data_IF_643603614056
#
_entry.id   IF_643603614056
#
_cell.length_a   1.000
_cell.length_b   1.000
_cell.length_c   1.000
_cell.angle_alpha   90.00
_cell.angle_beta   90.00
_cell.angle_gamma   90.00
#
_symmetry.space_group_name_H-M   'P 1'
#
loop_
_entity.id
_entity.type
_entity.pdbx_description
1 polymer ?
#
# COMPACT_ATOMS: atom_id res chain seq x y z
N UNK A 1 8.54 -24.45 -8.99
CA UNK A 1 9.47 -23.59 -8.70
C UNK A 1 8.66 -22.42 -7.54
N UNK A 2 9.66 -21.95 -6.82
CA UNK A 2 9.30 -21.09 -5.96
C UNK A 2 8.67 -19.57 -6.28
N UNK A 3 8.03 -19.05 -6.11
CA UNK A 3 7.86 -17.54 -6.55
C UNK A 3 8.88 -16.46 -5.21
N UNK A 4 9.37 -16.09 -6.23
CA UNK A 4 10.36 -15.12 -4.96
C UNK A 4 10.08 -13.48 -4.97
N UNK A 5 10.30 -13.24 -3.52
CA UNK A 5 10.23 -12.22 -3.63
C UNK A 5 11.50 -11.21 -3.14
N UNK A 6 11.51 -10.00 -1.89
CA UNK A 6 12.94 -9.64 -1.30
C UNK A 6 12.91 -10.00 -0.24
N UNK A 7 12.20 -11.13 0.41
CA UNK A 7 12.05 -11.74 1.24
C UNK A 7 12.58 -12.98 1.46
N UNK A 8 12.11 -13.42 0.80
CA UNK A 8 12.47 -15.08 0.29
C UNK A 8 12.45 -15.55 -1.18
N UNK A 9 13.22 -16.67 -1.15
CA UNK A 9 13.51 -17.37 -2.64
C UNK A 9 13.51 -18.69 -2.58
N UNK A 10 12.52 -19.40 -1.20
CA UNK A 10 12.28 -20.28 -1.26
C UNK A 10 11.00 -20.68 -1.12
N UNK A 11 10.56 -22.31 -1.05
CA UNK A 11 9.01 -22.45 -0.69
C UNK A 11 9.12 -22.47 0.87
N UNK A 12 7.48 -22.32 1.17
CA UNK A 12 7.81 -22.82 2.59
C UNK A 12 7.50 -24.33 2.89
N UNK A 13 7.96 -24.98 4.11
CA UNK A 13 7.53 -26.23 4.29
C UNK A 13 6.37 -26.56 5.25
N UNK A 14 5.99 -27.66 4.10
CA UNK A 14 4.74 -27.97 4.77
C UNK A 14 5.03 -29.15 5.94
N UNK A 15 4.21 -29.53 6.98
CA UNK A 15 3.92 -30.56 7.46
C UNK A 15 2.57 -30.82 8.25
N UNK A 16 2.59 -32.09 8.28
CA UNK A 16 0.99 -32.33 8.34
C UNK A 16 0.99 -33.79 9.76
N UNK A 17 0.49 -33.37 10.96
CA UNK A 17 -0.06 -34.13 12.04
C UNK A 17 -0.88 -35.18 11.71
N UNK A 18 -0.16 -36.32 11.33
CA UNK A 18 -0.78 -37.16 10.95
C UNK A 18 -2.16 -38.28 12.04
N UNK A 19 -1.78 -38.15 13.50
CA UNK A 19 -2.54 -38.32 14.39
C UNK A 19 -3.82 -37.13 14.41
N UNK A 20 -3.64 -36.39 14.52
CA UNK A 20 -4.79 -35.44 14.66
C UNK A 20 -5.29 -34.93 12.67
N UNK A 21 -4.82 -35.62 11.81
CA UNK A 21 -5.56 -35.10 10.84
C UNK A 21 -6.48 -36.05 10.68
N UNK A 22 -8.25 -35.74 10.39
CA UNK A 22 -9.02 -36.22 10.12
C UNK A 22 -9.76 -37.00 8.82
N UNK A 23 -8.78 -36.32 8.12
CA UNK A 23 -8.78 -36.21 6.68
C UNK A 23 -10.17 -35.56 5.91
N UNK A 24 -10.81 -34.73 6.63
CA UNK A 24 -11.80 -33.58 6.24
C UNK A 24 -11.59 -33.02 4.49
N UNK A 25 -10.42 -32.94 4.60
CA UNK A 25 -10.85 -32.34 2.95
C UNK A 25 -9.88 -30.76 2.47
N UNK A 26 -10.23 -30.07 3.99
CA UNK A 26 -10.32 -28.58 4.21
C UNK A 26 -9.16 -27.87 3.52
N UNK A 27 -8.05 -28.52 3.60
CA UNK A 27 -6.75 -28.26 3.63
C UNK A 27 -6.72 -28.20 1.79
N UNK A 28 -6.83 -29.58 1.40
CA UNK A 28 -7.18 -29.73 -0.08
C UNK A 28 -8.37 -28.13 -0.94
N UNK A 29 -8.85 -28.41 -0.21
CA UNK A 29 -10.58 -27.61 -0.97
C UNK A 29 -9.65 -26.07 -0.56
N UNK A 30 -8.97 -25.95 -0.09
CA UNK A 30 -8.58 -23.97 0.18
C UNK A 30 -7.28 -23.51 -0.94
N UNK A 31 -6.54 -24.55 -0.61
CA UNK A 31 -4.98 -24.76 -1.34
C UNK A 31 -5.23 -24.67 -3.37
N UNK A 32 -5.37 -23.71 -3.58
CA UNK A 32 -5.08 -23.50 -5.35
C UNK A 32 -3.92 -23.74 -5.56
N UNK A 33 -2.86 -23.46 -4.91
CA UNK A 33 -1.41 -24.67 -5.95
C UNK A 33 -1.24 -26.17 -5.37
N UNK A 34 -2.13 -26.36 -5.45
CA UNK A 34 -2.49 -27.86 -5.06
C UNK A 34 -1.42 -28.74 -4.09
N UNK A 35 -0.62 -28.29 -3.43
CA UNK A 35 0.03 -28.81 -2.72
C UNK A 35 -0.74 -30.12 -1.80
N UNK A 36 -1.99 -30.17 -1.57
CA UNK A 36 -2.81 -30.96 -0.75
C UNK A 36 -3.20 -32.47 -1.44
N UNK A 37 -3.39 -33.51 -1.22
CA UNK A 37 -4.78 -34.61 -1.50
C UNK A 37 -4.67 -35.21 -0.69
N UNK A 38 -5.97 -36.27 -0.82
CA UNK A 38 -6.31 -37.10 0.13
C UNK A 38 -6.28 -38.32 -0.14
N UNK A 39 -5.39 -39.58 0.89
CA UNK A 39 -5.14 -40.62 0.87
C UNK A 39 -5.36 -41.48 2.26
N UNK A 40 -6.27 -42.73 2.45
CA UNK A 40 -6.32 -43.40 2.86
C UNK A 40 -6.84 -42.46 3.99
N UNK A 41 -7.94 -41.64 3.62
CA UNK A 41 -8.35 -40.72 4.92
C UNK A 41 -7.81 -39.83 5.77
N UNK A 42 -6.47 -39.63 4.88
CA UNK A 42 -5.47 -38.30 5.54
C UNK A 42 -5.08 -37.87 4.55
N UNK A 43 -4.97 -36.36 5.19
CA UNK A 43 -4.07 -35.42 4.16
C UNK A 43 -2.58 -35.93 3.94
N UNK A 44 -2.45 -35.91 2.07
CA UNK A 44 -0.99 -35.98 2.39
C UNK A 44 -0.55 -34.56 1.49
N UNK A 45 0.92 -34.83 1.74
CA UNK A 45 1.32 -33.17 0.64
C UNK A 45 1.99 -34.19 -1.14
N UNK A 46 1.66 -33.19 -2.24
CA UNK A 46 1.55 -33.62 -3.40
C UNK A 46 2.78 -33.62 -3.74
N UNK A 47 3.37 -34.19 -4.69
CA UNK A 47 4.71 -34.42 -5.43
C UNK A 47 4.82 -33.13 -6.36
N UNK A 48 3.19 -32.43 -7.25
CA UNK A 48 3.59 -31.92 -8.03
C UNK A 48 2.07 -30.64 -7.91
N UNK A 49 3.04 -29.51 -7.16
CA UNK A 49 2.29 -28.31 -6.94
C UNK A 49 2.42 -27.66 -7.94
N UNK A 50 2.11 -26.63 -8.07
CA UNK A 50 2.39 -25.48 -8.94
C UNK A 50 3.34 -24.97 -9.08
N UNK A 51 3.72 -23.83 -7.92
CA UNK A 51 4.48 -23.17 -7.83
C UNK A 51 4.77 -23.59 -6.34
N UNK A 52 4.33 -24.56 -5.60
CA UNK A 52 4.88 -24.97 -4.04
C UNK A 52 3.89 -24.29 -3.13
N UNK A 53 4.85 -24.18 -1.73
CA UNK A 53 3.95 -23.93 -1.11
C UNK A 53 4.24 -22.29 -0.57
N UNK A 54 3.43 -21.52 -1.02
CA UNK A 54 3.63 -19.45 -1.08
C UNK A 54 3.75 -19.22 0.81
N UNK A 55 3.44 -20.20 1.42
CA UNK A 55 2.94 -19.42 2.80
C UNK A 55 1.40 -18.30 2.74
N UNK A 56 0.29 -18.79 2.36
CA UNK A 56 -1.07 -18.18 2.80
C UNK A 56 -1.56 -17.92 3.34
N UNK A 57 -1.33 -19.66 4.58
CA UNK A 57 -1.68 -19.64 5.76
C UNK A 57 -3.20 -20.75 5.69
N UNK A 58 -4.03 -20.29 4.61
CA UNK A 58 -5.33 -20.37 4.13
C UNK A 58 -5.65 -22.23 4.77
N UNK A 59 -4.45 -23.13 4.89
CA UNK A 59 -5.00 -24.46 4.63
C UNK A 59 -4.63 -24.94 6.50
N UNK A 60 -3.81 -23.98 6.91
CA UNK A 60 -3.97 -23.81 8.97
C UNK A 60 -4.91 -23.01 9.50
N UNK A 61 -5.31 -21.94 8.65
CA UNK A 61 -6.60 -21.21 9.23
C UNK A 61 -7.90 -21.95 9.47
N UNK A 62 -8.07 -22.77 8.30
CA UNK A 62 -9.23 -23.80 8.15
C UNK A 62 -9.45 -25.47 8.95
N UNK A 63 -8.15 -25.26 9.25
CA UNK A 63 -7.86 -27.08 9.41
C UNK A 63 -8.46 -27.12 11.05
N UNK A 64 -9.78 -27.98 11.06
CA UNK A 64 -10.74 -27.36 12.01
C UNK A 64 -9.78 -28.77 13.46
N UNK A 65 -8.69 -29.41 13.28
CA UNK A 65 -8.18 -30.20 13.89
C UNK A 65 -7.14 -29.91 14.32
N UNK A 66 -6.26 -28.15 13.83
CA UNK A 66 -5.28 -28.08 13.86
C UNK A 66 -3.97 -29.25 13.49
N UNK A 67 -4.41 -29.62 12.68
CA UNK A 67 -3.07 -30.73 12.05
C UNK A 67 -2.22 -30.47 10.86
N UNK A 68 -2.33 -29.23 10.40
CA UNK A 68 -1.62 -28.75 9.09
C UNK A 68 -0.66 -27.39 9.84
N UNK A 69 0.76 -27.52 9.71
CA UNK A 69 1.84 -26.39 10.28
C UNK A 69 2.71 -26.22 8.99
N UNK A 70 2.73 -24.70 8.39
CA UNK A 70 3.34 -23.69 7.54
C UNK A 70 4.33 -23.47 8.37
N UNK A 71 5.75 -23.44 7.89
CA UNK A 71 7.17 -22.29 8.39
C UNK A 71 7.74 -21.87 6.93
N UNK A 72 8.14 -20.76 7.00
CA UNK A 72 8.92 -20.19 6.47
C UNK A 72 8.56 -19.39 5.69
N UNK A 73 9.14 -18.71 4.70
CA UNK A 73 8.33 -17.43 4.28
C UNK A 73 7.68 -16.28 5.00
N UNK A 74 8.23 -16.31 5.83
CA UNK A 74 7.62 -14.74 7.18
C UNK A 74 6.70 -15.73 7.58
N UNK A 75 5.93 -16.79 7.80
CA UNK A 75 4.96 -17.35 8.26
C UNK A 75 5.16 -18.80 9.10
N UNK A 76 5.27 -18.41 10.18
CA UNK A 76 4.34 -19.48 11.09
C UNK A 76 3.19 -20.58 11.61
N UNK A 77 2.90 -20.96 12.79
CA UNK A 77 1.75 -21.44 13.65
C UNK A 77 1.25 -20.15 14.46
N UNK A 78 2.49 -19.47 15.10
CA UNK A 78 1.96 -18.43 16.18
C UNK A 78 1.71 -17.28 15.60
N UNK A 79 1.82 -16.83 13.78
CA UNK A 79 1.26 -16.26 13.45
C UNK A 79 -0.10 -15.32 13.20
N UNK A 80 -1.06 -16.90 13.63
CA UNK A 80 -2.91 -17.35 13.49
C UNK A 80 -3.36 -16.92 14.96
N UNK A 81 -3.89 -16.29 14.48
CA UNK A 81 -4.75 -16.00 15.55
C UNK A 81 -6.74 -15.73 15.04
N UNK A 82 -7.60 -16.39 16.21
CA UNK A 82 -8.65 -15.87 15.99
C UNK A 82 -9.44 -15.01 15.76
N UNK A 83 -10.35 -15.02 14.99
CA UNK A 83 -10.98 -13.93 13.78
C UNK A 83 -12.16 -13.34 14.99
N UNK A 84 -12.23 -11.76 15.12
CA UNK A 84 -13.30 -11.31 15.60
C UNK A 84 -14.82 -12.16 15.26
N UNK A 85 -15.74 -12.34 16.34
CA UNK A 85 -16.78 -13.08 15.80
C UNK A 85 -17.72 -12.01 14.72
N UNK A 86 -18.24 -12.37 13.81
CA UNK A 86 -19.32 -11.82 12.33
C UNK A 86 -19.85 -10.77 13.35
N UNK A 87 -20.30 -10.64 14.28
CA UNK A 87 -21.65 -10.10 14.90
C UNK A 87 -20.73 -8.80 15.35
N UNK A 88 -19.53 -8.76 15.40
CA UNK A 88 -18.49 -7.65 15.90
C UNK A 88 -17.30 -6.99 15.17
N UNK A 89 -17.74 -7.48 14.16
CA UNK A 89 -17.17 -6.91 12.75
C UNK A 89 -18.23 -5.81 12.15
N UNK A 90 -17.42 -4.68 11.14
CA UNK A 90 -18.11 -3.83 10.49
C UNK A 90 -18.95 -4.30 9.18
N UNK A 91 -19.72 -3.65 9.91
CA UNK A 91 -21.10 -4.02 8.93
C UNK A 91 -21.85 -2.97 7.81
N UNK A 92 -22.35 -3.37 6.30
CA UNK A 92 -22.06 -2.34 5.45
C UNK A 92 -22.98 -0.98 5.75
N UNK A 93 -23.69 -0.68 6.73
CA UNK A 93 -23.75 0.90 6.84
C UNK A 93 -23.15 1.04 7.44
N UNK A 94 -22.25 0.58 8.31
CA UNK A 94 -21.27 1.54 9.32
C UNK A 94 -19.68 1.71 8.09
N UNK A 95 -19.96 1.28 7.08
CA UNK A 95 -18.28 1.06 6.33
C UNK A 95 -19.07 2.43 5.36
N UNK A 96 -20.35 2.20 4.68
CA UNK A 96 -20.71 3.01 3.98
C UNK A 96 -21.00 4.62 4.78
N UNK A 97 -21.38 4.63 5.95
CA UNK A 97 -21.35 5.85 6.93
C UNK A 97 -19.49 6.59 6.64
N UNK A 98 -18.86 5.43 6.78
CA UNK A 98 -17.36 5.96 6.78
C UNK A 98 -16.77 6.44 5.13
N UNK A 99 -17.27 5.49 4.42
CA UNK A 99 -17.07 5.98 2.99
C UNK A 99 -17.29 7.30 2.67
N UNK A 100 -18.21 7.55 2.99
CA UNK A 100 -19.48 8.63 2.84
C UNK A 100 -18.63 10.03 3.16
N UNK A 101 -18.35 10.17 4.57
CA UNK A 101 -18.03 10.71 5.39
C UNK A 101 -16.36 11.45 5.11
N UNK A 102 -15.96 10.38 4.58
CA UNK A 102 -14.32 10.33 4.23
C UNK A 102 -14.13 11.87 3.27
N UNK A 103 -13.16 12.84 3.51
CA UNK A 103 -12.71 13.81 2.55
C UNK A 103 -11.13 13.70 2.24
N UNK A 104 -11.09 14.27 1.59
CA UNK A 104 -9.50 14.73 0.76
C UNK A 104 -9.03 16.12 2.24
N UNK A 105 -9.20 15.96 3.62
CA UNK A 105 -8.52 16.65 3.98
C UNK A 105 -6.84 17.33 3.92
N UNK A 106 -6.95 18.66 3.78
CA UNK A 106 -5.41 19.58 4.23
C UNK A 106 -4.82 20.45 4.90
N UNK A 107 -6.11 20.90 5.59
CA UNK A 107 -6.05 21.50 6.99
C UNK A 107 -6.11 20.99 7.87
N UNK A 108 -5.06 21.03 8.52
CA UNK A 108 -4.74 20.03 9.72
C UNK A 108 -4.22 21.21 11.11
N UNK A 109 -5.30 20.68 12.03
CA UNK A 109 -4.65 21.53 13.49
C UNK A 109 -3.32 20.99 13.53
N UNK A 110 -2.71 22.05 14.94
CA UNK A 110 -1.22 22.57 14.85
C UNK A 110 -1.23 21.26 16.26
N UNK A 111 -1.70 20.03 16.18
CA UNK A 111 -1.43 18.98 17.18
C UNK A 111 -1.13 17.39 16.23
N UNK A 112 0.25 16.83 17.16
CA UNK A 112 0.33 15.52 17.05
C UNK A 112 -0.36 14.90 16.96
N UNK A 113 0.21 13.64 16.52
CA UNK A 113 -0.63 12.24 16.78
C UNK A 113 0.12 11.75 17.62
N UNK A 114 -0.56 11.03 18.37
CA UNK A 114 0.11 10.21 19.35
C UNK A 114 0.63 8.63 18.75
N UNK A 115 1.85 8.03 19.31
CA UNK A 115 2.06 6.83 18.38
C UNK A 115 1.32 5.76 18.62
N UNK A 116 0.07 5.51 19.69
CA UNK A 116 -0.36 4.59 19.76
C UNK A 116 -1.48 4.62 18.42
N UNK A 117 -2.02 5.44 17.90
CA UNK A 117 -2.98 5.71 16.82
C UNK A 117 -2.32 5.36 15.52
N UNK A 118 -0.75 6.09 15.58
CA UNK A 118 0.57 5.67 14.12
C UNK A 118 0.07 3.83 14.14
N UNK A 119 0.32 3.54 15.21
CA UNK A 119 0.52 2.32 15.36
C UNK A 119 -0.99 1.24 15.24
N UNK A 120 -1.80 1.57 15.68
CA UNK A 120 -3.54 1.15 15.27
C UNK A 120 -3.70 1.46 13.65
N UNK A 121 -3.41 2.30 12.67
CA UNK A 121 -3.24 2.63 11.54
C UNK A 121 -2.25 1.37 10.82
N UNK A 122 -0.94 1.61 11.27
CA UNK A 122 -0.04 0.42 10.66
C UNK A 122 -0.70 -1.55 10.86
N UNK A 123 -1.37 -1.53 11.99
CA UNK A 123 -1.50 -2.76 12.03
C UNK A 123 -2.94 -3.01 11.26
N UNK A 124 -3.60 -1.89 11.01
CA UNK A 124 -4.78 -1.90 10.04
C UNK A 124 -4.24 -2.41 8.73
N UNK A 125 -3.47 -1.37 8.62
CA UNK A 125 -2.60 -1.53 7.25
C UNK A 125 -1.86 -2.61 6.63
N UNK A 126 -1.61 -3.45 7.76
CA UNK A 126 -0.83 -4.96 7.42
C UNK A 126 -1.80 -5.66 7.10
N UNK A 127 -3.12 -5.88 7.27
CA UNK A 127 -4.01 -7.04 6.90
C UNK A 127 -4.56 -6.95 5.63
N UNK A 128 -4.19 -5.69 4.72
CA UNK A 128 -4.30 -5.68 3.87
C UNK A 128 -4.21 -6.74 2.61
N UNK A 129 -4.96 -6.91 1.42
CA UNK A 129 -5.01 -8.55 1.12
C UNK A 129 -3.81 -7.90 0.05
N UNK A 130 -2.80 -9.14 -0.48
CA UNK A 130 -1.88 -8.91 -1.06
C UNK A 130 -2.07 -10.38 -2.49
N UNK A 131 -1.04 -9.87 -3.53
CA UNK A 131 -1.29 -10.71 -4.41
C UNK A 131 -0.37 -12.15 -3.94
N UNK A 132 0.73 -12.18 -3.24
CA UNK A 132 1.57 -12.74 -2.84
C UNK A 132 2.49 -12.86 -1.44
N UNK A 133 2.47 -13.90 -0.64
CA UNK A 133 3.09 -13.36 0.68
C UNK A 133 4.01 -14.08 0.19
N UNK A 134 4.86 -13.62 1.51
CA UNK A 134 4.98 -12.53 2.67
C UNK A 134 4.46 -11.12 1.37
N UNK A 135 4.06 -10.27 2.24
CA UNK A 135 3.81 -8.78 1.86
C UNK A 135 5.23 -8.10 1.41
N UNK A 136 5.09 -7.88 0.13
CA UNK A 136 6.88 -6.78 -0.25
C UNK A 136 6.35 -4.86 -0.01
N UNK A 137 5.06 -4.57 0.46
CA UNK A 137 5.02 -3.22 0.61
C UNK A 137 5.93 -3.21 1.74
N UNK A 138 6.44 -1.56 1.59
CA UNK A 138 7.60 -1.17 2.07
C UNK A 138 6.57 0.64 2.77
N UNK A 139 6.82 0.96 3.91
CA UNK A 139 6.27 1.78 4.67
C UNK A 139 7.41 3.28 5.02
N UNK A 140 7.53 4.05 4.43
CA UNK A 140 8.21 5.12 5.05
C UNK A 140 7.37 6.34 6.01
N UNK A 141 7.85 6.14 7.66
CA UNK A 141 7.14 6.93 7.75
C UNK A 141 7.97 8.26 8.40
N UNK A 142 6.75 8.98 8.17
CA UNK A 142 7.40 10.64 8.81
C UNK A 142 6.40 11.35 9.78
N UNK A 143 6.34 10.65 10.91
CA UNK A 143 5.54 10.93 12.26
C UNK A 143 5.75 12.63 12.84
N UNK A 144 6.12 13.71 12.10
CA UNK A 144 6.21 14.91 13.11
C UNK A 144 5.83 16.08 11.72
N UNK A 145 5.49 16.91 12.22
CA UNK A 145 5.70 18.30 11.10
C UNK A 145 7.20 18.57 10.69
N UNK A 146 8.03 18.27 11.68
CA UNK A 146 8.96 18.79 11.19
C UNK A 146 10.06 18.03 9.84
N UNK A 147 9.65 16.59 10.36
CA UNK A 147 10.18 15.35 8.72
C UNK A 147 9.44 15.60 7.83
N UNK A 148 8.02 15.78 8.24
CA UNK A 148 7.23 15.72 6.90
C UNK A 148 7.65 17.45 5.75
N UNK A 149 7.79 18.54 6.32
CA UNK A 149 8.39 19.64 6.18
C UNK A 149 9.75 19.24 6.12
N UNK A 150 10.61 18.69 6.22
CA UNK A 150 11.91 18.35 5.39
C UNK A 150 12.37 17.62 4.67
N UNK A 151 11.19 16.50 4.59
CA UNK A 151 11.03 15.84 2.82
C UNK A 151 10.18 16.83 1.94
N UNK A 152 9.48 17.45 2.17
CA UNK A 152 9.06 18.67 1.18
C UNK A 152 9.94 19.57 0.81
N UNK A 153 10.56 20.14 1.30
CA UNK A 153 12.01 20.93 1.28
C UNK A 153 12.64 20.02 0.45
N UNK A 154 13.36 19.26 0.64
CA UNK A 154 13.98 17.91 -0.33
C UNK A 154 14.33 17.82 -1.44
N UNK A 155 12.58 17.40 -1.80
CA UNK A 155 11.59 17.25 -2.86
C UNK A 155 11.54 18.30 -3.69
N UNK A 156 11.33 19.67 -3.38
CA UNK A 156 11.20 20.92 -4.08
C UNK A 156 12.74 21.00 -4.54
N UNK A 157 13.55 20.90 -3.50
CA UNK A 157 14.87 20.93 -4.53
C UNK A 157 15.45 20.20 -5.01
N UNK A 158 15.21 19.01 -5.40
CA UNK A 158 14.91 17.88 -6.30
C UNK A 158 14.08 17.97 -7.41
N UNK A 159 13.00 18.56 -7.09
CA UNK A 159 12.38 19.19 -8.41
C UNK A 159 13.53 20.23 -9.41
N UNK A 160 13.66 21.20 -8.44
CA UNK A 160 14.49 22.65 -9.09
C UNK A 160 15.61 22.10 -9.98
N UNK A 161 16.61 21.05 -9.21
CA UNK A 161 17.68 20.38 -9.68
C UNK A 161 17.28 19.68 -11.36
N UNK A 162 15.75 20.06 -11.50
CA UNK A 162 15.48 19.20 -12.52
C UNK A 162 14.28 20.01 -13.81
N UNK A 163 14.22 20.79 -13.83
CA UNK A 163 13.52 22.16 -13.96
C UNK A 163 13.41 21.74 -15.88
N UNK A 164 14.87 21.87 -15.77
CA UNK A 164 15.45 21.44 -17.39
C UNK A 164 14.41 20.34 -18.39
N UNK A 165 13.83 19.17 -17.33
CA UNK A 165 13.07 18.17 -17.82
C UNK A 165 11.44 18.71 -18.48
N UNK A 166 11.05 19.78 -17.57
CA UNK A 166 9.70 20.30 -17.77
C UNK A 166 10.09 22.01 -18.62
N UNK A 167 11.44 22.19 -19.39
CA UNK A 167 11.34 23.05 -19.80
C UNK A 167 10.19 22.97 -21.41
N UNK A 168 10.29 24.32 -22.51
CA UNK A 168 9.64 24.43 -23.54
C UNK A 168 10.44 23.53 -24.42
N UNK A 169 11.39 23.65 -24.26
CA UNK A 169 12.17 22.98 -25.67
C UNK A 169 12.55 21.56 -25.07
N UNK A 170 12.41 20.78 -24.18
CA UNK A 170 12.76 19.71 -24.23
C UNK A 170 11.16 19.39 -23.96
N UNK A 171 10.62 19.53 -23.77
CA UNK A 171 8.95 19.24 -23.92
C UNK A 171 8.51 19.10 -25.44
N UNK A 172 8.80 20.30 -26.39
CA UNK A 172 8.80 20.31 -27.49
C UNK A 172 9.64 19.37 -28.90
N UNK A 173 10.77 18.54 -27.79
CA UNK A 173 11.99 17.62 -28.73
C UNK A 173 11.42 16.13 -28.31
N UNK A 174 10.80 15.79 -27.09
CA UNK A 174 10.01 14.97 -27.08
C UNK A 174 8.82 14.51 -27.28
N UNK A 175 8.04 15.55 -27.97
CA UNK A 175 6.83 15.40 -28.44
C UNK A 175 6.76 14.31 -29.39
N UNK A 176 7.69 13.97 -30.09
CA UNK A 176 6.95 12.75 -31.09
C UNK A 176 7.52 11.14 -30.32
N UNK A 177 7.90 11.22 -29.11
CA UNK A 177 8.62 10.21 -28.62
C UNK A 177 7.19 9.66 -27.50
N UNK A 178 6.38 10.13 -27.36
CA UNK A 178 5.79 9.66 -26.22
C UNK A 178 4.04 9.92 -26.06
N UNK A 179 3.63 10.90 -27.51
CA UNK A 179 2.54 11.00 -27.76
C UNK A 179 1.28 11.80 -27.34
N UNK A 180 0.22 12.15 -27.62
CA UNK A 180 -0.23 13.75 -27.23
C UNK A 180 -1.02 13.38 -25.91
N UNK A 181 -1.57 12.69 -25.49
CA UNK A 181 -1.70 12.35 -24.16
C UNK A 181 -0.63 12.63 -22.70
N UNK A 182 0.42 11.91 -23.20
CA UNK A 182 1.27 12.34 -22.35
C UNK A 182 1.85 13.80 -22.57
N UNK A 183 2.48 14.60 -23.95
CA UNK A 183 2.83 15.90 -23.75
C UNK A 183 1.56 17.00 -23.17
N UNK A 184 0.05 16.46 -23.23
CA UNK A 184 -0.99 17.33 -22.62
C UNK A 184 -0.47 17.13 -21.02
N UNK A 185 -0.41 16.22 -20.44
CA UNK A 185 -0.52 15.97 -18.79
C UNK A 185 0.93 16.40 -19.09
N UNK A 186 1.74 16.63 -19.62
CA UNK A 186 3.31 16.89 -18.84
C UNK A 186 2.99 18.88 -18.93
N UNK A 187 2.22 19.26 -20.11
CA UNK A 187 2.43 20.78 -20.33
C UNK A 187 1.27 21.20 -19.59
N UNK A 188 0.38 20.17 -19.23
CA UNK A 188 -0.98 21.01 -18.61
C UNK A 188 -1.03 20.58 -16.80
N UNK A 189 0.16 19.65 -16.02
CA UNK A 189 -0.44 19.43 -14.84
C UNK A 189 0.73 19.46 -14.46
N UNK A 190 2.72 19.02 -15.16
CA UNK A 190 3.40 18.39 -14.52
C UNK A 190 5.09 19.22 -14.24
N UNK A 191 4.66 20.51 -15.46
CA UNK A 191 5.41 21.53 -15.59
C UNK A 191 4.61 22.65 -14.74
N UNK A 192 3.30 22.98 -14.49
CA UNK A 192 2.89 23.69 -13.37
C UNK A 192 2.88 23.30 -11.54
N UNK A 193 3.37 21.73 -11.69
CA UNK A 193 3.40 21.47 -10.79
C UNK A 193 4.49 21.70 -10.01
N UNK A 194 5.59 21.65 -11.30
CA UNK A 194 7.30 22.71 -10.39
C UNK A 194 7.50 23.26 -10.15
N UNK A 195 6.63 24.52 -10.65
CA UNK A 195 6.27 25.70 -10.42
C UNK A 195 6.08 26.06 -9.15
N UNK A 196 4.84 25.81 -9.18
CA UNK A 196 3.97 25.83 -8.31
C UNK A 196 4.80 25.19 -6.82
N UNK A 197 5.14 24.10 -6.57
CA UNK A 197 5.69 23.64 -5.41
C UNK A 197 7.29 24.46 -5.24
N UNK A 198 7.59 24.50 -6.31
CA UNK A 198 8.84 25.36 -6.08
C UNK A 198 9.38 26.97 -5.51
N UNK A 199 7.83 27.74 -5.94
CA UNK A 199 7.84 28.44 -5.89
C UNK A 199 7.00 28.70 -4.24
N UNK A 200 6.15 28.42 -4.13
CA UNK A 200 5.59 28.21 -2.48
C UNK A 200 6.41 27.67 -1.96
N UNK A 201 7.30 27.09 -1.91
CA UNK A 201 8.28 26.56 -0.58
C UNK A 201 8.67 27.32 -0.44
N UNK A 202 9.51 28.34 -1.26
CA UNK A 202 10.47 29.63 -1.12
C UNK A 202 9.65 30.76 -0.36
N UNK A 203 8.04 30.69 -0.52
CA UNK A 203 7.76 32.16 -0.02
C UNK A 203 6.70 31.13 1.68
N UNK A 204 7.48 29.90 1.98
CA UNK A 204 7.37 29.26 3.14
C UNK A 204 5.53 28.17 3.21
N UNK A 205 5.31 28.07 2.18
CA UNK A 205 4.15 27.55 1.95
C UNK A 205 4.24 26.22 1.11
N UNK A 206 3.88 25.16 1.83
CA UNK A 206 4.09 23.68 1.59
C UNK A 206 2.93 23.48 0.62
N UNK A 207 3.15 23.02 -0.49
CA UNK A 207 1.64 22.62 -0.94
C UNK A 207 2.29 20.97 -1.49
N UNK A 208 2.99 20.30 -0.77
CA UNK A 208 3.83 18.80 -1.21
C UNK A 208 3.01 17.89 -0.18
N UNK A 209 2.93 18.32 1.26
CA UNK A 209 2.35 17.53 2.16
C UNK A 209 1.51 18.42 3.25
N UNK A 210 1.60 19.58 2.45
CA UNK A 210 0.51 20.70 3.78
C UNK A 210 0.97 20.44 5.15
N UNK A 211 2.23 20.37 5.68
CA UNK A 211 3.03 20.66 6.75
C UNK A 211 2.35 19.16 7.35
N UNK A 212 1.69 17.98 6.96
CA UNK A 212 1.21 17.45 7.87
C UNK A 212 1.69 16.91 9.10
N UNK A 213 1.21 16.23 10.28
CA UNK A 213 1.80 15.87 11.47
C UNK A 213 2.23 14.79 10.94
N UNK A 214 1.57 13.98 10.49
CA UNK A 214 1.97 12.40 9.80
C UNK A 214 2.33 12.41 8.62
N UNK A 215 3.11 11.59 7.75
CA UNK A 215 2.83 11.10 6.35
C UNK A 215 3.58 10.08 6.25
N UNK A 216 2.61 8.55 5.41
CA UNK A 216 3.58 7.49 5.37
C UNK A 216 3.87 7.37 3.56
N UNK A 217 4.69 6.73 3.19
CA UNK A 217 4.60 6.41 1.93
C UNK A 217 4.52 4.64 1.68
N UNK A 218 3.43 4.49 1.52
CA UNK A 218 3.35 3.02 0.57
C UNK A 218 3.81 2.88 -0.48
N UNK A 219 4.90 2.09 -0.84
CA UNK A 219 5.77 1.73 -2.01
C UNK A 219 6.18 0.41 -2.00
N UNK A 220 5.33 -0.57 -3.27
CA UNK A 220 6.33 -1.68 -3.25
C UNK A 220 7.58 -2.13 -3.33
N UNK A 221 8.16 -3.20 -3.52
CA UNK A 221 9.43 -3.58 -4.28
C UNK A 221 9.43 -4.07 -5.57
N UNK A 222 10.50 -4.32 -6.42
CA UNK A 222 10.42 -4.84 -7.54
C UNK A 222 9.71 -6.09 -7.97
N UNK A 223 9.50 -6.88 -7.17
CA UNK A 223 8.65 -8.09 -7.20
C UNK A 223 7.32 -7.75 -6.35
N UNK A 224 6.91 -7.03 -5.66
CA UNK A 224 5.37 -6.79 -5.40
C UNK A 224 4.42 -6.41 -6.30
N UNK A 225 3.24 -6.97 -6.36
CA UNK A 225 2.19 -6.31 -7.28
C UNK A 225 2.02 -4.74 -7.35
N UNK A 226 1.74 -4.50 -8.66
CA UNK A 226 1.04 -2.78 -8.64
C UNK A 226 0.31 -2.27 -7.51
N UNK A 227 -0.66 -3.35 -7.71
CA UNK A 227 -1.73 -2.79 -6.65
C UNK A 227 -1.33 -2.61 -4.99
N UNK A 228 -0.88 -3.91 -4.51
CA UNK A 228 -0.46 -3.53 -3.21
C UNK A 228 -0.42 -2.61 -2.05
N UNK A 229 1.08 -2.07 -2.77
CA UNK A 229 0.99 -0.59 -2.05
C UNK A 229 0.12 0.52 -1.81
N UNK A 230 -1.08 0.44 -2.92
CA UNK A 230 -2.19 1.31 -3.02
C UNK A 230 -3.35 0.97 -1.94
N UNK A 231 -3.54 -0.57 -2.28
CA UNK A 231 -4.55 -1.20 -1.44
C UNK A 231 -4.02 -1.14 0.46
N UNK A 232 -2.44 -1.49 1.04
CA UNK A 232 -2.65 -0.98 1.81
C UNK A 232 -2.71 0.87 2.04
N UNK A 233 -2.23 1.19 1.67
CA UNK A 233 -2.26 3.06 1.57
C UNK A 233 -3.99 3.44 1.78
N UNK A 234 -4.60 2.72 1.17
CA UNK A 234 -6.68 2.96 1.28
C UNK A 234 -6.50 2.15 2.70
N UNK A 235 -6.59 1.27 2.88
CA UNK A 235 -6.63 0.59 4.53
C UNK A 235 -6.17 1.29 5.40
N UNK A 236 -4.76 2.10 5.62
CA UNK A 236 -4.10 2.66 6.46
C UNK A 236 -5.55 4.40 6.67
N UNK A 237 -5.30 4.77 5.33
CA UNK A 237 -6.63 6.15 5.08
C UNK A 237 -7.95 5.65 5.94
N UNK A 238 -8.55 4.41 5.63
CA UNK A 238 -9.84 4.23 6.46
C UNK A 238 -9.61 3.76 7.78
N UNK A 239 -8.59 3.35 8.15
CA UNK A 239 -8.37 3.32 10.05
C UNK A 239 -7.97 4.76 9.89
N UNK A 240 -6.91 5.68 9.26
CA UNK A 240 -7.17 7.13 10.32
C UNK A 240 -8.27 7.58 10.20
N UNK A 241 -9.44 7.48 9.19
CA UNK A 241 -10.40 8.23 9.43
C UNK A 241 -11.66 7.57 10.44
N UNK A 242 -11.57 6.17 10.73
CA UNK A 242 -12.14 5.56 12.07
C UNK A 242 -11.60 6.00 13.54
N UNK A 243 -10.61 6.32 13.45
CA UNK A 243 -9.30 7.21 14.65
C UNK A 243 -10.03 8.07 14.40
N UNK A 244 -10.96 9.23 14.38
CA UNK A 244 -11.09 10.61 13.82
C UNK A 244 -10.03 11.53 12.97
N UNK A 245 -9.19 11.04 12.46
CA UNK A 245 -8.26 11.49 11.41
C UNK A 245 -8.76 12.34 10.45
N UNK A 246 -8.26 13.01 9.81
CA UNK A 246 -8.30 13.55 8.21
C UNK A 246 -7.13 13.20 7.63
N UNK A 247 -7.50 12.66 6.40
CA UNK A 247 -6.42 12.22 5.30
C UNK A 247 -6.54 12.63 4.15
N UNK A 248 -5.52 12.10 3.37
CA UNK A 248 -5.57 12.62 2.10
C UNK A 248 -3.83 11.83 0.89
N UNK A 249 -4.73 11.56 -0.22
CA UNK A 249 -3.52 10.88 -0.82
C UNK A 249 -2.77 11.73 -1.59
N UNK A 250 -1.87 11.46 -1.91
CA UNK A 250 -0.38 12.24 -3.03
C UNK A 250 -0.07 11.72 -3.31
N UNK A 251 -0.55 11.98 -5.09
CA UNK A 251 0.38 10.86 -6.18
C UNK A 251 1.29 11.77 -6.53
N UNK A 252 1.72 12.99 -6.53
CA UNK A 252 2.63 13.79 -7.60
C UNK A 252 3.70 13.26 -7.04
N UNK A 253 4.24 12.77 -5.87
CA UNK A 253 5.61 12.86 -5.31
C UNK A 253 6.29 11.44 -6.18
N UNK A 254 5.25 10.30 -6.32
CA UNK A 254 6.16 8.93 -6.16
C UNK A 254 6.32 8.57 -7.61
N UNK A 255 5.91 8.90 -8.77
CA UNK A 255 6.33 9.10 -10.17
C UNK A 255 7.52 9.81 -10.55
N UNK A 256 7.68 10.70 -9.99
CA UNK A 256 8.93 11.67 -9.73
C UNK A 256 10.31 10.99 -9.32
N UNK A 257 10.16 10.54 -8.46
CA UNK A 257 11.29 9.64 -7.29
C UNK A 257 11.71 8.20 -7.63
N UNK A 258 11.19 7.94 -9.15
CA UNK A 258 11.06 6.46 -9.61
C UNK A 258 12.65 6.35 -10.48
N UNK A 259 13.07 7.25 -11.61
CA UNK A 259 13.80 7.03 -12.50
C UNK A 259 14.55 8.20 -12.35
N UNK A 260 15.82 7.41 -12.79
CA UNK A 260 17.65 8.25 -13.02
C UNK A 260 18.25 8.74 -11.59
N UNK A 261 19.79 8.69 -11.94
CA UNK A 261 20.47 8.97 -10.82
C UNK A 261 20.26 10.45 -9.77
N UNK A 262 19.63 11.23 -9.81
CA UNK A 262 19.34 12.00 -8.95
C UNK A 262 18.13 11.71 -8.22
N UNK A 263 16.77 10.97 -8.62
CA UNK A 263 15.93 10.39 -7.93
C UNK A 263 16.43 9.28 -6.80
N UNK A 264 17.70 8.43 -7.37
CA UNK A 264 18.11 7.55 -6.66
C UNK A 264 18.76 7.96 -5.47
N UNK A 265 19.32 9.20 -5.64
CA UNK A 265 20.14 9.96 -3.92
C UNK A 265 18.90 10.52 -3.52
N UNK A 266 18.02 10.97 -3.82
CA UNK A 266 16.69 11.28 -3.16
C UNK A 266 16.40 10.09 -2.43
N UNK A 267 15.94 9.02 -2.80
CA UNK A 267 15.45 7.82 -1.97
C UNK A 267 16.00 7.30 -1.30
N UNK A 268 17.83 7.40 -1.38
CA UNK A 268 18.80 6.92 -0.28
C UNK A 268 18.67 8.06 0.37
N UNK A 269 18.67 9.21 0.17
CA UNK A 269 18.38 10.04 1.58
C UNK A 269 17.64 9.94 2.21
N UNK A 270 16.27 9.45 2.10
CA UNK A 270 15.44 9.19 2.75
C UNK A 270 15.05 7.62 2.97
N UNK A 271 15.57 7.15 2.89
CA UNK A 271 16.02 5.61 3.09
C UNK A 271 14.83 4.48 2.38
N UNK A 272 14.51 5.24 1.18
CA UNK A 272 13.83 4.83 0.51
C UNK A 272 14.28 3.51 -0.55
N UNK A 273 14.05 1.65 0.09
CA UNK A 273 14.96 1.14 -0.27
C UNK A 273 14.95 1.05 -1.79
N UNK A 274 13.63 0.69 -2.40
CA UNK A 274 13.54 0.46 -3.87
C UNK A 274 12.74 1.53 -4.89
N UNK A 275 13.21 0.81 -6.26
CA UNK A 275 12.01 1.76 -6.85
C UNK A 275 10.72 0.82 -7.13
N UNK A 276 9.80 1.73 -7.40
CA UNK A 276 8.51 1.17 -7.33
C UNK A 276 7.55 1.49 -8.52
N UNK A 277 7.11 0.46 -9.09
CA UNK A 277 5.66 0.65 -10.24
C UNK A 277 4.85 1.59 -9.81
N UNK A 278 4.35 1.53 -8.67
CA UNK A 278 3.01 2.05 -7.78
C UNK A 278 3.67 2.35 -6.47
N UNK A 279 2.81 3.18 -6.28
CA UNK A 279 3.36 3.74 -4.34
C UNK A 279 2.31 4.97 -4.39
N UNK A 280 1.84 5.23 -2.96
CA UNK A 280 1.50 6.61 -2.83
C UNK A 280 1.67 7.13 -1.49
N UNK A 281 2.08 8.06 -1.36
CA UNK A 281 1.76 8.85 0.03
C UNK A 281 -0.13 8.95 0.77
N UNK A 282 0.15 8.93 1.50
CA UNK A 282 -1.05 9.37 2.74
C UNK A 282 -0.49 10.59 3.86
N UNK A 283 -1.69 11.59 3.86
CA UNK A 283 -0.86 12.32 5.07
C UNK A 283 -2.08 12.27 6.09
N UNK A 284 -1.93 12.68 7.02
CA UNK A 284 -3.01 12.29 8.09
C UNK A 284 -2.81 13.23 9.34
N UNK A 285 -4.12 14.03 10.29
CA UNK A 285 -3.85 14.67 11.27
C UNK A 285 -5.34 15.36 11.72
N UNK A 286 -5.71 15.63 12.39
CA UNK A 286 -6.85 16.28 13.26
C UNK A 286 -7.16 17.25 12.36
N UNK A 287 -8.20 16.85 11.76
CA UNK A 287 -8.90 17.92 11.05
C UNK A 287 -9.15 19.87 11.40
N UNK A 288 -9.10 20.58 11.03
CA UNK A 288 -9.24 22.13 11.54
C UNK A 288 -10.27 22.50 10.70
N UNK A 289 -10.54 21.39 9.78
CA UNK A 289 -12.35 22.09 9.00
C UNK A 289 -13.08 20.92 9.04
N UNK A 290 -14.18 21.73 9.01
CA UNK A 290 -15.31 20.61 9.27
C UNK A 290 -16.26 20.51 8.40
N UNK A 291 -16.56 19.42 7.49
CA UNK A 291 -17.86 18.86 5.93
C UNK A 291 -18.72 18.69 6.93
N UNK A 292 -20.38 19.41 6.68
CA UNK A 292 -20.98 19.00 6.87
C UNK A 292 -22.12 18.41 5.44
N UNK A 293 -21.80 18.46 4.10
CA UNK A 293 -22.40 18.14 3.31
C UNK A 293 -21.46 17.13 2.17
N UNK A 294 -21.51 15.82 1.85
CA UNK A 294 -21.07 14.71 1.47
C UNK A 294 -21.33 14.97 -0.53
N UNK A 295 -20.48 14.42 -1.43
CA UNK A 295 -20.83 15.19 -2.51
C UNK A 295 -20.68 13.89 -2.98
N UNK A 296 -22.02 13.62 -4.19
CA UNK A 296 -22.35 12.29 -4.82
C UNK A 296 -21.28 12.26 -6.28
N UNK A 297 -20.41 10.85 -6.13
CA UNK A 297 -19.90 10.72 -7.03
C UNK A 297 -20.36 9.57 -7.96
N UNK A 298 -19.48 9.82 -9.44
CA UNK A 298 -20.32 8.64 -10.63
C UNK A 298 -18.90 7.74 -11.03
N UNK A 299 -19.38 6.62 -11.36
CA UNK A 299 -18.08 6.02 -12.10
C UNK A 299 -18.32 6.24 -13.65
N UNK A 300 -17.22 6.34 -14.50
CA UNK A 300 -16.95 6.71 -16.08
C UNK A 300 -18.16 5.95 -16.81
N UNK A 301 -18.04 4.80 -16.56
CA UNK A 301 -19.54 3.65 -17.11
C UNK A 301 -19.33 2.42 -15.56
N UNK A 302 -20.36 1.71 -16.23
CA UNK A 302 -21.24 0.86 -14.90
C UNK A 302 -21.74 -0.34 -16.11
N UNK A 303 -20.93 -1.31 -16.42
CA UNK A 303 -21.61 -2.28 -17.93
C UNK A 303 -21.37 -3.51 -17.27
N UNK A 304 -22.42 -3.92 -17.39
CA UNK A 304 -22.78 -5.59 -17.65
C UNK A 304 -22.45 -6.46 -18.31
N UNK A 305 -21.49 -7.07 -18.58
CA UNK A 305 -20.62 -7.97 -19.86
C UNK A 305 -21.80 -9.18 -19.88
N UNK A 306 -22.65 -8.95 -20.54
CA UNK A 306 -23.44 -10.12 -21.26
C UNK A 306 -22.53 -11.05 -21.71
#
# INVERSE_FOLDING_TARGET
>A
MAIPTTRTKENATISIDSEKCTGCGECVSVCKDFNFYIENKKAKISGSPIFGCIACGHCMAVCPAGAIEISGRELSKDDLFDLPLRKDAANYEQLYALFSRRRSIREFQDKDIEREIIQKILDAAVTSPMGLPPSDVNVLILDSREKTRRFAVDFCAFLDNMKWFVSGWFLALMRPFWGKTNDEMFKGFVKPLFNIYIRNMQAGINLVNYDAPLAMYFYGSPYTDPADPIVAATTAMYAAESLGLGTCMLGAIHPLIQSGRKAKIFREKHGIKYTSREGLFVIFGYPAVKYQKGIKRTFASTDVMN
#
